data_IF_630770011204
#
_entry.id   IF_630770011204
#
_cell.length_a   1.000
_cell.length_b   1.000
_cell.length_c   1.000
_cell.angle_alpha   90.00
_cell.angle_beta   90.00
_cell.angle_gamma   90.00
#
_symmetry.space_group_name_H-M   'P 1'
#
loop_
_entity.id
_entity.type
_entity.pdbx_description
1 polymer ?
#
# COMPACT_ATOMS: atom_id res chain seq x y z
N UNK A 1 0.03 3.13 -9.36
CA UNK A 1 0.81 2.53 -8.32
C UNK A 1 1.74 1.55 -8.82
N UNK A 2 2.97 1.43 -7.80
CA UNK A 2 3.97 0.37 -7.94
C UNK A 2 3.30 -0.44 -6.98
N UNK A 3 3.24 -2.22 -7.56
CA UNK A 3 2.55 -3.21 -6.93
C UNK A 3 3.85 -3.92 -6.07
N UNK A 4 4.04 -4.22 -5.04
CA UNK A 4 5.08 -4.80 -4.36
C UNK A 4 4.41 -5.62 -3.21
N UNK A 5 4.38 -7.05 -3.53
CA UNK A 5 3.21 -8.66 -3.06
C UNK A 5 1.82 -7.98 -2.78
N UNK A 6 1.39 -7.67 -1.81
CA UNK A 6 -0.54 -7.66 -1.66
C UNK A 6 -0.48 -5.88 -1.50
N UNK A 7 0.75 -5.34 -1.54
CA UNK A 7 0.93 -4.29 -1.10
C UNK A 7 0.78 -2.90 -2.31
N UNK A 8 0.17 -1.80 -2.50
CA UNK A 8 0.15 -0.63 -3.70
C UNK A 8 0.60 0.41 -3.30
N UNK A 9 2.06 1.18 -3.73
CA UNK A 9 2.62 2.28 -3.54
C UNK A 9 2.56 3.18 -4.64
N UNK A 10 2.45 4.63 -4.12
CA UNK A 10 2.68 6.00 -4.85
C UNK A 10 3.26 7.24 -4.45
N UNK A 11 4.10 7.84 -5.38
CA UNK A 11 4.93 8.96 -5.01
C UNK A 11 3.94 9.81 -5.08
N UNK A 12 2.66 9.81 -5.59
CA UNK A 12 1.67 10.87 -5.38
C UNK A 12 0.34 10.33 -4.23
N UNK A 13 0.69 9.72 -3.60
CA UNK A 13 -0.16 9.08 -2.47
C UNK A 13 0.12 9.88 -0.88
N UNK A 14 0.00 10.85 -0.60
CA UNK A 14 0.41 11.78 0.09
C UNK A 14 1.46 12.30 0.28
N UNK A 15 2.25 12.83 1.10
CA UNK A 15 3.51 13.79 0.93
C UNK A 15 4.90 12.53 1.02
N UNK A 16 5.15 12.56 0.32
CA UNK A 16 7.32 12.09 -0.40
C UNK A 16 7.90 12.94 0.92
N UNK A 17 8.02 11.50 1.70
CA UNK A 17 9.18 11.92 2.63
C UNK A 17 10.61 11.36 2.78
N UNK A 18 11.59 12.43 2.35
CA UNK A 18 12.69 11.96 2.18
C UNK A 18 13.88 11.41 3.34
N UNK A 19 14.47 10.34 3.42
CA UNK A 19 15.19 9.38 4.19
C UNK A 19 16.62 9.90 3.97
N UNK A 20 17.00 10.43 3.36
CA UNK A 20 18.62 10.94 2.92
C UNK A 20 19.09 9.67 1.56
N UNK A 21 20.00 10.17 1.32
CA UNK A 21 21.22 9.07 0.77
C UNK A 21 20.20 9.40 -0.66
N UNK A 22 19.08 9.94 -1.46
CA UNK A 22 18.86 9.95 -2.45
C UNK A 22 17.72 8.94 -2.30
N UNK A 23 17.42 8.65 -1.13
CA UNK A 23 16.30 7.68 -0.72
C UNK A 23 14.70 8.70 -0.46
N UNK A 24 13.44 8.11 -1.02
CA UNK A 24 12.31 8.85 -0.20
C UNK A 24 11.29 7.72 0.37
N UNK A 25 10.74 7.45 1.08
CA UNK A 25 9.68 7.10 1.33
C UNK A 25 7.95 7.50 0.72
N UNK A 26 7.37 6.00 -0.21
CA UNK A 26 6.18 6.30 -1.14
C UNK A 26 4.96 5.53 -0.01
N UNK A 27 3.79 6.15 0.47
CA UNK A 27 3.14 5.70 0.97
C UNK A 27 2.07 4.69 0.35
N UNK A 28 1.62 3.51 1.01
CA UNK A 28 0.50 2.85 -0.27
C UNK A 28 -0.65 2.37 0.98
N UNK A 29 -1.03 1.33 0.37
CA UNK A 29 -2.01 0.25 1.11
C UNK A 29 -1.97 -1.10 0.96
N UNK A 30 -2.12 -1.54 1.87
CA UNK A 30 -2.05 -3.18 2.13
C UNK A 30 -3.78 -3.53 1.10
N UNK A 31 -3.72 -4.43 0.59
CA UNK A 31 -4.77 -5.29 0.02
C UNK A 31 -5.35 -6.82 0.08
N UNK A 32 -6.00 -7.26 0.24
CA UNK A 32 -6.18 -8.45 0.48
C UNK A 32 -8.21 -9.08 0.13
N UNK A 33 -8.47 -9.91 -0.54
CA UNK A 33 -9.88 -10.64 0.32
C UNK A 33 -10.01 -11.41 1.04
N UNK A 34 -10.58 -11.59 1.61
CA UNK A 34 -10.34 -12.77 2.96
C UNK A 34 -11.96 -13.26 3.05
N UNK A 35 -11.71 -15.01 2.87
CA UNK A 35 -13.08 -15.51 3.29
C UNK A 35 -13.56 -15.49 4.79
N UNK A 36 -15.03 -15.09 4.95
CA UNK A 36 -15.59 -14.82 6.29
C UNK A 36 -17.25 -15.69 6.42
N UNK A 37 -17.32 -15.68 7.73
CA UNK A 37 -18.58 -16.72 7.63
C UNK A 37 -20.05 -15.59 6.77
N UNK A 38 -19.70 -13.95 6.83
CA UNK A 38 -20.49 -13.18 6.02
C UNK A 38 -20.45 -13.18 4.33
N UNK A 39 -19.39 -13.78 4.13
CA UNK A 39 -19.27 -13.80 2.10
C UNK A 39 -17.51 -13.19 2.09
N UNK A 40 -16.94 -12.13 1.69
CA UNK A 40 -16.15 -12.21 1.31
C UNK A 40 -15.40 -10.83 2.18
N UNK A 41 -14.62 -10.26 2.27
CA UNK A 41 -14.11 -9.09 3.05
C UNK A 41 -13.04 -8.79 2.31
N UNK A 42 -13.23 -7.63 2.09
CA UNK A 42 -11.85 -6.51 1.82
C UNK A 42 -11.05 -6.14 2.64
N UNK A 43 -9.81 -6.91 3.10
CA UNK A 43 -8.89 -6.65 3.78
C UNK A 43 -8.18 -5.08 3.36
N UNK A 44 -7.91 -4.04 3.94
CA UNK A 44 -7.05 -3.00 3.23
C UNK A 44 -6.34 -2.55 4.73
#
# INVERSE_FOLDING_TARGET
YSPVGRSFYSPDLGRRQPLGEGLESWRGFYQSIRPTQMGLSLNI
#
